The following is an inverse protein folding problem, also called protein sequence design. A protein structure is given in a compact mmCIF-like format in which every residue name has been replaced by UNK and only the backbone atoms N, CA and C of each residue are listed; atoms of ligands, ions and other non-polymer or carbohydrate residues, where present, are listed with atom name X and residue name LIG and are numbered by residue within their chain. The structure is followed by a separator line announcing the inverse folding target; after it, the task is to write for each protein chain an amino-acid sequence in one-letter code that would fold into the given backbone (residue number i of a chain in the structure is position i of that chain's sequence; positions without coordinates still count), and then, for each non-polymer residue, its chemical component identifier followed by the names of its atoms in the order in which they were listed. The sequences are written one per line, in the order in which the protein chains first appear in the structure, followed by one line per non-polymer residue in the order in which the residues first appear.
data_IF_605664731946
#
_entry.id   IF_605664731946
#
_cell.length_a   1.000
_cell.length_b   1.000
_cell.length_c   1.000
_cell.angle_alpha   90.00
_cell.angle_beta   90.00
_cell.angle_gamma   90.00
#
_symmetry.space_group_name_H-M   'P 1'
#
loop_
_entity.id
_entity.type
_entity.pdbx_description
1 polymer ?
#
# COMPACT_ATOMS: atom_id res chain seq x y z
N UNK A 1 11.39 26.94 -37.79
CA UNK A 1 10.54 27.08 -36.86
C UNK A 1 10.33 25.14 -36.63
N UNK A 2 11.01 25.25 -34.76
CA UNK A 2 11.20 23.95 -34.63
C UNK A 2 9.90 23.26 -33.91
N UNK A 3 9.27 22.37 -34.33
CA UNK A 3 8.48 21.72 -34.17
C UNK A 3 8.33 20.61 -32.77
N UNK A 4 8.52 21.12 -31.56
CA UNK A 4 8.86 20.12 -30.81
C UNK A 4 8.18 18.72 -30.47
N UNK A 5 8.35 17.79 -31.04
CA UNK A 5 7.43 16.56 -31.20
C UNK A 5 7.33 16.33 -29.42
N UNK A 6 6.74 16.21 -29.06
CA UNK A 6 5.79 15.28 -28.21
C UNK A 6 6.44 14.48 -28.08
N UNK A 7 7.35 13.81 -26.69
CA UNK A 7 7.90 11.99 -26.51
C UNK A 7 6.95 11.17 -26.34
N UNK A 8 7.12 10.67 -27.40
CA UNK A 8 6.41 9.33 -27.51
C UNK A 8 6.19 8.33 -26.44
N UNK A 9 5.34 7.78 -25.35
CA UNK A 9 5.70 7.41 -23.96
C UNK A 9 5.73 5.72 -25.02
N UNK A 10 7.42 4.95 -24.29
CA UNK A 10 7.21 4.03 -24.60
C UNK A 10 6.58 2.92 -23.66
N UNK A 11 6.32 1.76 -24.68
CA UNK A 11 4.91 1.16 -23.61
C UNK A 11 5.13 -0.19 -24.66
N UNK A 12 4.42 -1.31 -23.40
CA UNK A 12 4.27 -3.01 -24.04
C UNK A 12 2.93 -3.11 -24.46
N UNK A 13 2.96 -3.35 -25.82
CA UNK A 13 1.64 -3.78 -25.88
C UNK A 13 1.26 -5.48 -25.61
N UNK A 14 0.00 -5.08 -25.11
CA UNK A 14 -1.01 -6.32 -24.25
C UNK A 14 -2.24 -6.80 -24.39
N UNK A 15 -2.52 -7.54 -24.91
CA UNK A 15 -4.35 -7.45 -25.35
C UNK A 15 -4.50 -8.08 -23.81
N UNK A 16 -5.81 -7.23 -23.35
CA UNK A 16 -6.26 -7.11 -22.19
C UNK A 16 -7.91 -7.55 -22.80
N UNK A 17 -9.05 -8.68 -21.95
CA UNK A 17 -10.26 -8.42 -21.84
C UNK A 17 -10.44 -6.94 -20.70
N UNK A 18 -11.50 -6.36 -21.13
CA UNK A 18 -11.88 -5.21 -20.31
C UNK A 18 -13.74 -5.20 -19.93
N UNK A 19 -14.40 -5.25 -18.75
CA UNK A 19 -15.19 -4.91 -18.48
C UNK A 19 -16.10 -4.02 -19.32
N UNK A 20 -17.27 -3.95 -19.35
CA UNK A 20 -17.64 -3.07 -20.28
C UNK A 20 -18.15 -1.25 -19.31
N UNK A 21 -17.92 -1.54 -18.17
CA UNK A 21 -17.75 -0.68 -17.28
C UNK A 21 -16.51 0.24 -17.46
N UNK A 22 -15.63 -0.67 -17.91
CA UNK A 22 -14.28 0.21 -17.68
C UNK A 22 -14.09 0.85 -18.81
N UNK A 23 -14.43 -0.03 -20.15
CA UNK A 23 -13.79 0.86 -21.27
C UNK A 23 -15.42 1.83 -21.41
N UNK A 24 -16.73 2.24 -20.94
CA UNK A 24 -17.38 2.82 -20.51
C UNK A 24 -16.54 4.89 -19.68
N UNK A 25 -15.87 3.90 -19.12
CA UNK A 25 -14.74 5.05 -18.05
C UNK A 25 -14.11 5.55 -18.96
N UNK A 26 -12.81 4.77 -19.61
CA UNK A 26 -12.19 5.16 -20.69
C UNK A 26 -12.84 6.45 -21.54
N UNK A 27 -13.79 5.67 -22.36
CA UNK A 27 -14.46 6.86 -23.09
C UNK A 27 -14.68 7.94 -22.65
N UNK A 28 -15.65 7.90 -21.42
CA UNK A 28 -15.88 9.68 -20.59
C UNK A 28 -14.00 10.14 -20.44
N UNK A 29 -13.04 9.62 -20.35
CA UNK A 29 -11.75 10.35 -20.33
C UNK A 29 -11.33 10.68 -21.52
N UNK A 30 -11.83 10.15 -22.04
CA UNK A 30 -10.98 10.15 -23.95
C UNK A 30 -12.05 11.59 -24.42
N UNK A 31 -13.24 11.30 -24.28
CA UNK A 31 -13.96 12.84 -24.09
C UNK A 31 -14.23 13.69 -23.68
N UNK A 32 -13.32 14.23 -22.67
CA UNK A 32 -12.90 15.07 -21.56
C UNK A 32 -11.50 15.50 -21.77
N UNK A 33 -10.42 14.65 -22.06
CA UNK A 33 -9.32 14.87 -22.40
C UNK A 33 -8.40 14.74 -23.25
N UNK A 34 -9.11 14.35 -24.29
CA UNK A 34 -8.79 14.15 -25.94
C UNK A 34 -7.72 13.05 -25.83
N UNK A 35 -7.50 12.08 -24.48
CA UNK A 35 -6.52 11.12 -25.03
C UNK A 35 -6.88 9.94 -25.85
N UNK A 36 -6.16 8.68 -26.35
CA UNK A 36 -5.81 7.85 -26.94
C UNK A 36 -6.69 6.98 -25.84
N UNK A 37 -7.40 5.71 -26.43
CA UNK A 37 -8.05 4.80 -25.57
C UNK A 37 -6.82 4.03 -24.66
N UNK A 38 -5.66 4.38 -25.25
CA UNK A 38 -4.75 3.71 -24.54
C UNK A 38 -3.79 4.02 -23.11
N UNK A 39 -3.99 5.63 -23.67
CA UNK A 39 -3.33 6.81 -22.39
C UNK A 39 -4.72 6.47 -21.15
N UNK A 40 -6.03 6.86 -22.32
CA UNK A 40 -7.08 6.88 -20.77
C UNK A 40 -7.21 5.40 -19.92
N UNK A 41 -7.16 4.31 -20.57
CA UNK A 41 -6.92 2.99 -19.36
C UNK A 41 -5.64 3.19 -18.83
N UNK A 42 -4.59 3.71 -19.19
CA UNK A 42 -3.34 4.11 -18.54
C UNK A 42 -3.62 4.60 -17.18
N UNK A 43 -4.23 5.73 -17.67
CA UNK A 43 -4.48 6.79 -16.41
C UNK A 43 -5.09 6.09 -15.31
N UNK A 44 -6.41 5.73 -15.94
CA UNK A 44 -7.55 5.23 -14.57
C UNK A 44 -6.37 3.77 -13.90
N UNK A 45 -6.02 3.15 -14.88
CA UNK A 45 -5.11 2.30 -13.75
C UNK A 45 -3.65 2.77 -13.15
N UNK A 46 -3.19 4.16 -13.16
CA UNK A 46 -2.22 4.47 -12.52
C UNK A 46 -3.18 4.93 -11.23
N UNK A 47 -4.33 5.58 -11.66
CA UNK A 47 -5.27 6.12 -10.32
C UNK A 47 -5.77 4.85 -9.77
N UNK A 48 -5.65 4.26 -9.52
CA UNK A 48 -6.06 2.59 -9.49
C UNK A 48 -5.30 2.32 -8.45
N UNK A 49 -3.68 2.35 -8.84
CA UNK A 49 -2.45 1.81 -8.10
C UNK A 49 -2.28 3.15 -7.15
N UNK A 50 -2.70 4.41 -7.53
CA UNK A 50 -2.33 5.39 -6.24
C UNK A 50 -2.86 4.88 -5.60
N UNK A 51 -4.39 4.67 -5.34
CA UNK A 51 -5.46 4.43 -4.51
C UNK A 51 -5.23 3.16 -3.73
N UNK A 52 -4.25 2.42 -3.87
CA UNK A 52 -4.11 1.47 -2.74
C UNK A 52 -3.82 2.18 -1.63
N UNK A 53 -4.52 1.31 -0.42
CA UNK A 53 -5.23 1.87 0.63
C UNK A 53 -4.28 2.00 1.56
N UNK A 54 -4.48 3.33 2.49
CA UNK A 54 -3.36 3.73 3.08
C UNK A 54 -3.24 2.45 4.05
N UNK A 55 -1.44 1.66 4.02
CA UNK A 55 -1.64 0.87 4.92
C UNK A 55 -2.35 1.05 6.40
N UNK A 56 -3.43 0.99 7.07
CA UNK A 56 -3.71 1.31 8.38
C UNK A 56 -3.09 1.27 8.94
N UNK A 57 -1.92 2.35 9.32
CA UNK A 57 -1.21 2.08 10.56
C UNK A 57 -1.74 1.44 11.51
N UNK A 58 -1.32 0.50 12.35
CA UNK A 58 -1.75 -0.17 13.14
C UNK A 58 -1.20 0.31 14.51
N UNK A 59 -2.48 1.49 14.96
CA UNK A 59 -2.04 2.14 16.63
C UNK A 59 -2.33 1.26 17.13
N UNK A 60 -1.59 0.80 18.14
CA UNK A 60 -1.36 0.20 19.43
C UNK A 60 -2.81 1.40 20.46
N UNK A 61 -3.72 0.78 20.66
CA UNK A 61 -4.72 1.55 21.77
C UNK A 61 -3.97 1.73 22.94
N UNK A 62 -3.35 3.01 23.59
CA UNK A 62 -2.69 3.13 24.54
C UNK A 62 -4.36 2.94 25.85
N UNK A 63 -3.93 1.59 26.14
CA UNK A 63 -4.73 1.75 27.59
C UNK A 63 -3.93 1.94 28.84
N UNK A 64 -4.46 3.10 29.52
CA UNK A 64 -4.19 3.43 30.75
C UNK A 64 -4.51 2.02 31.89
N UNK A 65 -3.58 1.30 31.68
CA UNK A 65 -3.35 0.14 32.67
C UNK A 65 -2.39 0.38 34.03
N UNK A 66 -3.54 0.71 34.94
CA UNK A 66 -3.02 0.38 36.34
C UNK A 66 -2.56 -0.68 36.67
N UNK A 67 -1.19 -1.47 36.85
CA UNK A 67 -0.81 -2.46 37.36
C UNK A 67 -1.47 -2.47 38.60
N UNK A 68 -1.73 -4.19 38.76
CA UNK A 68 -2.02 -4.63 40.50
C UNK A 68 -1.09 -4.31 41.45
N UNK A 69 -0.10 -4.53 40.83
CA UNK A 69 1.71 -5.48 41.04
C UNK A 69 2.06 -4.22 40.73
N UNK A 70 3.19 -4.15 41.49
CA UNK A 70 4.41 -2.96 41.17
C UNK A 70 5.63 -3.51 39.94
N UNK A 71 5.36 -3.16 38.54
CA UNK A 71 5.90 -3.93 37.42
C UNK A 71 7.07 -3.27 37.02
N UNK A 72 7.89 -1.98 38.18
CA UNK A 72 9.03 -1.75 37.75
C UNK A 72 10.27 -2.54 37.87
N UNK A 73 10.05 -3.72 38.42
CA UNK A 73 10.64 -5.04 38.42
C UNK A 73 10.23 -6.44 37.96
N UNK A 74 10.15 -6.39 36.69
CA UNK A 74 8.94 -7.59 35.99
C UNK A 74 9.73 -8.77 36.41
N UNK A 75 10.84 -8.76 36.61
CA UNK A 75 11.53 -10.13 37.07
C UNK A 75 11.45 -10.87 38.46
N UNK A 76 10.82 -9.61 39.52
CA UNK A 76 10.39 -9.74 40.85
C UNK A 76 9.26 -10.86 40.82
N UNK A 77 8.26 -9.69 39.78
CA UNK A 77 6.55 -10.07 39.56
C UNK A 77 6.24 -11.32 38.75
N UNK A 78 7.29 -12.04 38.03
CA UNK A 78 7.46 -13.05 37.13
C UNK A 78 8.03 -14.34 38.35
N UNK A 79 8.57 -14.06 39.37
CA UNK A 79 9.48 -15.17 39.95
C UNK A 79 10.64 -15.73 39.46
N UNK A 80 11.24 -14.68 38.62
CA UNK A 80 12.39 -15.36 37.99
C UNK A 80 13.42 -14.63 38.09
N UNK A 81 13.87 -15.64 38.87
CA UNK A 81 15.51 -15.40 39.78
C UNK A 81 16.86 -15.46 39.06
N UNK A 82 16.69 -16.24 38.29
CA UNK A 82 18.18 -16.41 37.04
C UNK A 82 17.91 -15.84 35.73
N UNK A 83 18.86 -15.25 35.20
CA UNK A 83 18.74 -14.93 33.44
C UNK A 83 19.17 -16.52 33.01
N UNK A 84 18.18 -17.16 32.87
CA UNK A 84 18.18 -18.36 31.94
C UNK A 84 18.55 -17.36 30.48
N UNK A 85 19.32 -18.51 30.37
CA UNK A 85 20.19 -18.06 29.01
C UNK A 85 18.91 -18.08 27.57
N UNK A 86 18.45 -16.99 27.48
CA UNK A 86 17.28 -17.20 26.20
C UNK A 86 17.82 -17.13 25.05
N UNK A 87 18.93 -17.55 24.81
CA UNK A 87 19.83 -17.49 23.66
C UNK A 87 19.87 -19.11 22.94
N UNK A 88 18.41 -19.04 22.39
CA UNK A 88 18.82 -20.35 21.19
C UNK A 88 17.19 -21.06 20.88
N UNK A 89 16.23 -20.57 21.25
CA UNK A 89 14.67 -21.08 20.57
C UNK A 89 13.50 -20.84 19.91
N UNK A 90 14.40 -19.12 19.10
CA UNK A 90 13.86 -19.01 17.77
C UNK A 90 14.44 -18.63 17.18
N UNK A 91 15.41 -19.62 16.68
CA UNK A 91 16.10 -19.73 15.30
C UNK A 91 15.97 -21.34 14.78
N UNK A 92 14.62 -20.84 13.96
CA UNK A 92 14.38 -21.80 12.70
C UNK A 92 13.12 -21.65 11.86
#
# INVERSE_FOLDING_TARGET
MTTTTAPQKEGTRTTVRLSPEVLAAARKLQETKGLSLSDAVNELATLGLERERPKKKFVLPEFDYKPKVDVTNVGEVLGIEEEEEWRGKYDR
#
